data_IF_407028410272
#
_entry.id   IF_407028410272
#
_cell.length_a   1.000
_cell.length_b   1.000
_cell.length_c   1.000
_cell.angle_alpha   90.00
_cell.angle_beta   90.00
_cell.angle_gamma   90.00
#
_symmetry.space_group_name_H-M   'P 1'
#
loop_
_entity.id
_entity.type
_entity.pdbx_description
1 polymer ?
#
# COMPACT_ATOMS: atom_id res chain seq x y z
N UNK A 1 -17.40 -45.57 4.50
CA UNK A 1 -17.58 -46.70 5.24
C UNK A 1 -18.59 -46.49 6.43
N UNK A 2 -18.59 -46.26 7.29
CA UNK A 2 -19.35 -46.21 9.16
C UNK A 2 -20.43 -45.22 8.27
N UNK A 3 -20.65 -44.44 7.81
CA UNK A 3 -22.04 -43.95 7.47
C UNK A 3 -22.94 -45.07 6.27
N UNK A 4 -22.46 -45.27 5.44
CA UNK A 4 -23.10 -46.36 4.37
C UNK A 4 -23.31 -47.19 5.33
N UNK A 5 -22.79 -48.27 6.41
CA UNK A 5 -22.98 -49.20 7.08
C UNK A 5 -24.62 -49.03 8.12
N UNK A 6 -24.29 -47.88 8.89
CA UNK A 6 -25.00 -47.16 9.55
C UNK A 6 -26.40 -47.11 8.59
N UNK A 7 -26.64 -46.38 7.83
CA UNK A 7 -27.69 -46.32 6.84
C UNK A 7 -28.55 -47.52 6.14
N UNK A 8 -27.73 -48.73 6.56
CA UNK A 8 -28.01 -50.07 5.87
C UNK A 8 -28.50 -50.80 7.43
N UNK A 9 -28.21 -50.44 8.38
CA UNK A 9 -28.82 -51.09 9.72
C UNK A 9 -27.78 -52.18 10.43
N UNK A 10 -26.26 -52.24 9.33
CA UNK A 10 -25.08 -53.17 9.86
C UNK A 10 -24.56 -52.19 10.87
N UNK A 11 -24.87 -52.35 12.21
CA UNK A 11 -24.32 -52.10 13.64
C UNK A 11 -22.53 -52.33 13.60
N UNK A 12 -22.26 -53.61 13.53
CA UNK A 12 -21.35 -54.09 13.46
C UNK A 12 -20.14 -53.69 12.72
N UNK A 13 -20.45 -53.19 11.22
CA UNK A 13 -19.50 -52.79 10.33
C UNK A 13 -19.47 -51.43 10.73
N UNK A 14 -20.59 -50.63 10.98
CA UNK A 14 -20.92 -49.01 11.22
C UNK A 14 -19.87 -48.69 12.50
N UNK A 15 -19.73 -49.26 13.55
CA UNK A 15 -18.97 -49.21 14.77
C UNK A 15 -17.45 -49.89 14.26
N UNK A 16 -17.17 -50.69 13.52
CA UNK A 16 -15.80 -50.85 13.39
C UNK A 16 -15.03 -49.77 12.69
N UNK A 17 -16.15 -49.44 11.54
CA UNK A 17 -15.69 -48.34 10.41
C UNK A 17 -15.78 -47.15 11.21
N UNK A 18 -16.17 -46.39 12.33
CA UNK A 18 -16.18 -45.46 12.39
C UNK A 18 -14.66 -45.23 13.42
N UNK A 19 -14.92 -46.65 14.50
CA UNK A 19 -13.51 -47.01 14.97
C UNK A 19 -12.22 -46.85 14.38
N UNK A 20 -12.06 -46.91 12.61
CA UNK A 20 -11.23 -47.22 12.51
C UNK A 20 -10.80 -45.73 11.78
N UNK A 21 -12.26 -44.64 11.50
CA UNK A 21 -11.83 -43.36 10.87
C UNK A 21 -11.46 -42.79 11.86
N UNK A 22 -11.76 -42.75 13.69
CA UNK A 22 -11.61 -42.27 14.65
C UNK A 22 -10.04 -42.20 15.01
N UNK A 23 -9.39 -43.80 14.23
CA UNK A 23 -7.80 -43.99 14.63
C UNK A 23 -7.24 -43.29 13.33
N UNK A 24 -7.64 -42.82 12.38
CA UNK A 24 -7.03 -42.56 11.34
C UNK A 24 -6.68 -41.07 11.22
N UNK A 25 -8.06 -40.19 11.84
CA UNK A 25 -7.79 -38.95 11.53
C UNK A 25 -9.15 -38.71 12.44
N UNK A 26 -8.85 -38.16 13.56
CA UNK A 26 -10.38 -38.00 14.67
C UNK A 26 -10.84 -36.83 14.72
N UNK A 27 -10.05 -35.82 14.30
CA UNK A 27 -10.58 -34.69 13.76
C UNK A 27 -11.50 -34.45 12.65
N UNK A 28 -11.06 -35.00 11.26
CA UNK A 28 -12.10 -35.46 10.43
C UNK A 28 -13.21 -35.91 10.57
N UNK A 29 -13.28 -37.26 10.92
CA UNK A 29 -13.85 -38.37 11.77
C UNK A 29 -15.02 -36.92 12.41
N UNK A 30 -14.82 -36.50 13.64
CA UNK A 30 -16.07 -35.78 14.48
C UNK A 30 -16.50 -34.48 13.80
N UNK A 31 -15.19 -33.84 12.78
CA UNK A 31 -16.66 -32.63 12.16
C UNK A 31 -17.36 -33.16 10.99
N UNK A 32 -16.91 -34.53 10.38
CA UNK A 32 -18.03 -35.07 9.19
C UNK A 32 -18.80 -35.66 10.50
N UNK A 33 -18.88 -36.37 11.19
CA UNK A 33 -19.90 -36.97 11.82
C UNK A 33 -21.06 -36.03 12.78
N UNK A 34 -20.29 -34.62 13.12
CA UNK A 34 -21.08 -33.33 13.73
C UNK A 34 -21.80 -32.87 12.56
N UNK A 35 -21.35 -32.51 11.30
CA UNK A 35 -22.01 -31.79 10.08
C UNK A 35 -23.39 -33.15 9.84
N UNK A 36 -22.93 -33.88 9.74
CA UNK A 36 -23.91 -35.29 9.11
C UNK A 36 -25.17 -35.31 10.37
N UNK A 37 -24.34 -35.55 11.45
CA UNK A 37 -25.61 -35.17 12.64
C UNK A 37 -26.67 -34.13 12.74
N UNK A 38 -26.48 -33.21 12.12
CA UNK A 38 -27.18 -31.84 12.22
C UNK A 38 -27.80 -32.18 11.19
N UNK A 39 -27.60 -32.24 10.14
CA UNK A 39 -28.07 -32.39 8.54
C UNK A 39 -29.58 -33.35 8.73
N UNK A 40 -29.52 -34.57 9.09
CA UNK A 40 -30.38 -35.67 9.79
C UNK A 40 -30.95 -35.12 10.72
N UNK A 41 -31.17 -33.68 11.89
CA UNK A 41 -31.99 -33.60 12.88
C UNK A 41 -31.52 -34.11 14.36
N UNK A 42 -30.37 -34.65 14.36
CA UNK A 42 -29.78 -35.16 15.73
C UNK A 42 -29.12 -34.57 16.51
N UNK A 43 -29.09 -33.38 16.82
CA UNK A 43 -28.31 -31.96 17.48
C UNK A 43 -27.95 -32.40 18.66
N UNK A 44 -28.10 -33.24 19.92
CA UNK A 44 -27.82 -33.93 20.85
C UNK A 44 -26.23 -34.56 20.31
N UNK A 45 -26.45 -35.46 18.79
CA UNK A 45 -25.31 -36.31 18.89
C UNK A 45 -24.55 -35.17 17.95
N UNK A 46 -24.86 -34.20 17.13
CA UNK A 46 -24.16 -32.95 16.69
C UNK A 46 -23.48 -32.79 17.60
N UNK A 47 -23.95 -31.54 18.59
CA UNK A 47 -23.12 -31.21 19.33
C UNK A 47 -21.59 -32.20 20.09
N UNK A 48 -21.68 -33.38 20.76
CA UNK A 48 -20.95 -34.09 21.13
C UNK A 48 -20.17 -34.48 20.28
N UNK A 49 -20.30 -34.09 18.63
CA UNK A 49 -19.30 -34.46 17.77
C UNK A 49 -18.37 -33.39 17.39
N UNK A 50 -19.21 -31.88 17.80
CA UNK A 50 -18.70 -30.61 17.63
C UNK A 50 -17.60 -30.24 19.16
N UNK A 51 -17.87 -30.64 19.85
CA UNK A 51 -17.52 -30.51 21.19
C UNK A 51 -15.77 -31.73 21.25
N UNK A 52 -16.22 -32.54 21.10
CA UNK A 52 -15.25 -33.70 20.38
C UNK A 52 -13.98 -33.30 18.96
N UNK A 53 -14.24 -32.46 18.54
CA UNK A 53 -13.23 -32.09 17.93
C UNK A 53 -13.40 -30.75 17.96
N UNK A 54 -13.84 -29.28 19.06
CA UNK A 54 -12.98 -28.59 19.08
C UNK A 54 -12.42 -28.59 20.30
N UNK A 55 -12.88 -29.81 21.20
CA UNK A 55 -11.67 -29.64 22.64
C UNK A 55 -10.31 -30.32 22.03
N UNK A 56 -10.29 -31.09 20.92
CA UNK A 56 -8.87 -31.50 20.73
C UNK A 56 -8.32 -30.28 19.82
N UNK A 57 -8.54 -29.53 19.74
CA UNK A 57 -8.01 -28.38 18.58
C UNK A 57 -6.94 -27.60 19.26
N UNK A 58 -6.03 -27.23 18.62
CA UNK A 58 -4.79 -26.67 19.19
C UNK A 58 -4.98 -24.56 18.83
N UNK A 59 -5.54 -23.54 19.57
CA UNK A 59 -5.67 -22.91 19.12
C UNK A 59 -4.66 -21.74 18.61
N UNK A 60 -3.08 -22.21 18.70
CA UNK A 60 -2.08 -22.00 18.29
C UNK A 60 -1.71 -22.63 16.46
N UNK A 61 -2.78 -23.76 16.60
CA UNK A 61 -2.33 -24.63 15.44
C UNK A 61 -3.61 -25.14 14.84
N UNK A 62 -4.68 -24.08 14.10
CA UNK A 62 -5.79 -24.51 13.48
C UNK A 62 -5.62 -24.53 11.99
N UNK A 63 -5.86 -25.82 11.68
CA UNK A 63 -6.03 -26.03 10.40
C UNK A 63 -7.30 -25.20 9.16
N UNK A 64 -7.66 -25.45 7.89
CA UNK A 64 -8.92 -25.03 7.35
C UNK A 64 -9.97 -25.55 7.91
N UNK A 65 -10.18 -26.54 8.16
CA UNK A 65 -11.69 -27.44 9.13
C UNK A 65 -11.96 -26.62 10.08
N UNK A 66 -10.92 -25.39 10.97
CA UNK A 66 -11.68 -24.69 11.96
C UNK A 66 -12.42 -23.33 10.87
N UNK A 67 -11.86 -23.23 9.82
CA UNK A 67 -13.24 -22.31 8.88
C UNK A 67 -14.21 -23.27 8.64
N UNK A 68 -14.22 -24.20 8.25
CA UNK A 68 -15.69 -25.05 8.42
C UNK A 68 -16.58 -25.19 9.72
N UNK A 69 -15.74 -24.45 10.72
CA UNK A 69 -16.73 -24.92 11.98
C UNK A 69 -17.24 -23.22 12.00
N UNK A 70 -15.88 -22.42 11.77
CA UNK A 70 -17.05 -20.71 11.49
C UNK A 70 -17.82 -20.64 10.68
N UNK A 71 -17.94 -21.03 9.73
CA UNK A 71 -18.58 -21.18 8.68
C UNK A 71 -20.02 -21.60 8.72
N UNK A 72 -20.42 -22.75 8.97
CA UNK A 72 -21.08 -23.35 10.29
C UNK A 72 -21.78 -22.68 11.35
N UNK A 73 -21.01 -22.28 11.81
CA UNK A 73 -21.39 -21.39 13.15
C UNK A 73 -21.63 -19.80 12.76
N UNK A 74 -21.29 -19.40 11.86
CA UNK A 74 -21.82 -17.70 11.31
C UNK A 74 -22.76 -18.00 10.56
N UNK A 75 -23.23 -18.68 9.73
CA UNK A 75 -24.55 -19.10 8.69
C UNK A 75 -25.79 -19.74 9.43
N UNK A 76 -25.32 -19.87 10.93
CA UNK A 76 -26.48 -20.38 11.93
C UNK A 76 -27.21 -21.85 11.52
N UNK A 77 -25.82 -22.71 11.20
CA UNK A 77 -26.27 -23.86 10.98
C UNK A 77 -26.20 -25.23 12.08
N UNK A 78 -25.16 -24.77 13.13
CA UNK A 78 -25.19 -25.44 14.05
C UNK A 78 -26.85 -26.08 15.51
N UNK A 79 -27.25 -24.89 15.12
CA UNK A 79 -28.19 -24.55 16.68
C UNK A 79 -28.02 -24.63 17.68
N UNK A 80 -29.08 -23.80 18.38
CA UNK A 80 -28.78 -22.99 19.47
C UNK A 80 -27.29 -23.52 20.66
N UNK A 81 -27.67 -24.77 20.96
CA UNK A 81 -26.71 -25.51 21.98
C UNK A 81 -25.58 -25.65 21.28
N UNK A 82 -25.55 -25.95 20.16
CA UNK A 82 -24.08 -26.08 19.59
C UNK A 82 -23.46 -24.88 19.43
N UNK A 83 -24.00 -23.67 18.93
CA UNK A 83 -23.93 -22.53 19.29
C UNK A 83 -22.84 -21.76 19.96
N UNK A 84 -23.74 -21.56 21.24
CA UNK A 84 -23.22 -21.60 22.36
C UNK A 84 -22.42 -21.89 22.91
N UNK A 85 -21.82 -23.50 22.93
CA UNK A 85 -20.98 -24.23 22.98
C UNK A 85 -19.25 -23.49 22.14
N UNK A 86 -20.00 -23.41 20.67
CA UNK A 86 -18.76 -23.05 19.51
C UNK A 86 -18.43 -21.99 20.03
N UNK A 87 -19.06 -20.91 20.41
CA UNK A 87 -19.12 -19.10 21.20
C UNK A 87 -18.10 -19.50 21.99
N UNK A 88 -18.20 -20.04 22.84
CA UNK A 88 -17.95 -20.23 24.54
C UNK A 88 -16.08 -20.54 24.14
N UNK A 89 -15.99 -21.60 23.48
CA UNK A 89 -14.86 -21.90 22.57
C UNK A 89 -14.03 -21.17 21.73
N UNK A 90 -14.75 -20.50 20.82
CA UNK A 90 -13.92 -19.55 20.53
C UNK A 90 -13.64 -18.08 21.15
N UNK A 91 -13.71 -17.60 22.24
CA UNK A 91 -13.91 -16.54 23.43
C UNK A 91 -12.54 -17.31 24.12
N UNK A 92 -12.87 -18.85 24.66
CA UNK A 92 -11.56 -19.41 25.13
C UNK A 92 -10.68 -19.24 24.17
N UNK A 93 -10.41 -19.42 23.22
CA UNK A 93 -9.11 -19.86 22.01
C UNK A 93 -8.41 -18.22 21.95
N UNK A 94 -9.64 -16.97 22.13
CA UNK A 94 -9.25 -15.69 21.47
C UNK A 94 -8.10 -15.36 23.45
N UNK A 95 -9.26 -16.07 24.51
CA UNK A 95 -8.35 -14.89 25.51
C UNK A 95 -7.42 -15.92 26.13
N UNK A 96 -7.17 -17.32 25.43
CA UNK A 96 -5.39 -17.67 25.91
C UNK A 96 -4.53 -17.03 24.88
N UNK A 97 -4.96 -16.93 23.55
CA UNK A 97 -4.03 -16.04 22.72
C UNK A 97 -3.85 -14.94 23.50
N UNK A 98 -4.26 -13.80 23.72
CA UNK A 98 -4.48 -12.62 23.74
C UNK A 98 -3.52 -12.56 25.41
N UNK A 99 -3.65 -13.83 26.28
CA UNK A 99 -3.04 -13.72 27.23
C UNK A 99 -1.58 -14.03 26.94
N UNK A 100 -1.16 -14.46 26.30
CA UNK A 100 -0.03 -15.15 25.77
C UNK A 100 1.36 -13.35 25.55
N UNK A 101 2.34 -13.69 26.27
CA UNK A 101 3.17 -12.33 25.74
C UNK A 101 3.52 -12.05 24.48
N UNK A 102 4.22 -11.17 24.01
CA UNK A 102 4.17 -10.66 22.98
C UNK A 102 3.03 -11.11 21.58
N UNK A 103 1.97 -11.49 21.94
CA UNK A 103 1.13 -12.02 21.07
C UNK A 103 0.01 -11.02 20.02
N UNK A 104 -0.79 -10.08 21.30
CA UNK A 104 -1.75 -8.65 21.12
C UNK A 104 -1.25 -7.94 20.24
N UNK A 105 0.69 -8.07 20.52
CA UNK A 105 1.23 -7.16 19.56
C UNK A 105 1.61 -7.71 18.25
N UNK A 106 2.21 -8.81 18.25
CA UNK A 106 2.09 -9.88 16.94
C UNK A 106 0.57 -9.67 16.05
N UNK A 107 -0.31 -9.83 16.80
CA UNK A 107 -1.46 -9.72 16.06
C UNK A 107 -2.02 -8.60 15.59
N UNK A 108 -1.95 -7.19 16.37
CA UNK A 108 -1.81 -5.88 15.83
C UNK A 108 -0.79 -5.49 14.29
N UNK A 109 -0.15 -6.25 14.55
CA UNK A 109 0.91 -5.97 13.34
C UNK A 109 0.39 -6.56 12.45
N UNK A 110 0.02 -7.38 12.30
CA UNK A 110 -0.80 -8.65 11.53
C UNK A 110 -2.22 -7.83 10.97
N UNK A 111 -2.91 -7.32 11.73
CA UNK A 111 -3.41 -6.50 11.27
C UNK A 111 -3.27 -5.25 10.07
N UNK A 112 -2.28 -4.53 11.21
CA UNK A 112 -1.41 -3.46 10.11
C UNK A 112 -1.08 -3.69 8.90
N UNK A 113 -0.92 -4.46 8.41
CA UNK A 113 0.08 -5.19 7.29
C UNK A 113 -1.54 -5.62 6.34
N UNK A 114 -2.74 -6.11 7.17
CA UNK A 114 -3.41 -6.23 5.99
C UNK A 114 -4.54 -5.37 5.89
N UNK A 115 -4.17 -4.03 6.41
CA UNK A 115 -5.11 -3.17 6.04
C UNK A 115 -4.13 -2.59 5.46
N UNK A 116 -3.02 -2.42 5.31
CA UNK A 116 -1.87 -1.46 4.38
C UNK A 116 -2.33 -2.56 3.00
N UNK A 117 -2.48 -3.49 3.29
CA UNK A 117 -2.41 -4.69 1.84
C UNK A 117 -3.93 -3.70 0.66
N UNK A 118 -4.47 -3.19 1.31
CA UNK A 118 -5.45 -2.65 0.82
C UNK A 118 -5.21 -1.21 -0.09
N UNK A 119 -3.94 -0.62 0.54
CA UNK A 119 -3.44 0.90 -0.55
C UNK A 119 -3.02 0.50 -1.42
N UNK A 120 -3.89 1.59 -2.14
CA UNK A 120 -3.34 1.90 -3.50
C UNK A 120 -2.63 2.77 -3.68
N UNK A 121 -1.88 2.73 -4.92
CA UNK A 121 -0.80 3.36 -5.20
C UNK A 121 -1.33 5.00 -6.21
N UNK A 122 -0.96 6.34 -5.97
CA UNK A 122 -0.99 7.49 -7.11
C UNK A 122 -0.79 7.04 -8.22
N UNK A 123 -2.08 7.98 -9.11
CA UNK A 123 -1.70 8.02 -10.19
C UNK A 123 -0.56 8.69 -10.40
N UNK A 124 0.64 8.40 -11.53
CA UNK A 124 1.54 9.24 -12.37
C UNK A 124 0.86 10.17 -12.95
N UNK A 125 1.27 11.54 -12.75
CA UNK A 125 1.22 12.51 -13.10
C UNK A 125 0.57 13.69 -12.21
N UNK A 126 -0.34 13.32 -11.19
CA UNK A 126 -1.30 14.00 -10.43
C UNK A 126 -0.83 15.23 -10.01
N UNK A 127 0.47 15.10 -9.39
CA UNK A 127 1.86 16.78 -8.98
C UNK A 127 2.61 16.65 -9.56
N UNK A 128 2.35 16.86 -11.25
CA UNK A 128 3.90 17.25 -12.18
C UNK A 128 4.87 17.59 -11.52
N UNK A 129 4.64 19.21 -10.96
CA UNK A 129 5.57 19.97 -10.46
C UNK A 129 6.61 19.72 -9.33
N UNK A 130 5.66 19.35 -8.20
CA UNK A 130 6.11 18.15 -7.17
C UNK A 130 6.97 17.40 -7.54
N UNK A 131 6.55 15.94 -8.40
CA UNK A 131 7.24 14.91 -8.61
C UNK A 131 8.49 15.32 -9.26
N UNK A 132 8.69 16.56 -9.97
CA UNK A 132 9.33 16.91 -10.52
C UNK A 132 10.85 18.06 -9.72
N UNK A 133 10.30 18.82 -8.99
CA UNK A 133 10.68 20.01 -8.25
C UNK A 133 10.67 19.54 -6.98
N UNK A 134 10.45 18.39 -6.48
CA UNK A 134 10.38 18.52 -4.73
C UNK A 134 11.23 17.15 -4.35
N UNK A 135 12.11 17.16 -3.26
CA UNK A 135 13.05 15.86 -2.93
C UNK A 135 11.63 15.68 -1.95
N UNK A 136 11.33 16.19 -1.39
CA UNK A 136 9.84 15.93 -0.33
C UNK A 136 8.74 14.76 -0.58
N UNK A 137 8.81 15.14 -2.61
CA UNK A 137 7.64 14.23 -3.22
C UNK A 137 7.28 13.01 -2.94
N UNK A 138 8.11 11.75 -2.36
CA UNK A 138 8.59 10.47 -2.14
C UNK A 138 8.01 10.33 -0.85
N UNK A 139 7.98 11.48 -0.24
CA UNK A 139 7.33 10.67 1.39
C UNK A 139 5.33 11.49 1.15
N UNK A 140 5.67 12.50 -0.07
CA UNK A 140 4.30 13.25 0.34
C UNK A 140 2.87 12.30 -0.47
N UNK A 141 3.76 11.61 -1.66
CA UNK A 141 2.83 10.83 -2.17
C UNK A 141 2.36 9.09 -0.87
N UNK A 142 3.39 8.87 -0.18
CA UNK A 142 3.27 7.88 0.85
C UNK A 142 2.21 8.09 1.67
N UNK A 143 2.15 9.54 2.55
CA UNK A 143 1.25 9.92 3.07
C UNK A 143 0.08 10.14 2.67
N UNK A 144 -0.33 10.81 1.42
CA UNK A 144 -1.68 10.96 0.57
C UNK A 144 -2.35 9.54 0.32
N UNK A 145 -1.11 8.52 -0.28
CA UNK A 145 -2.00 6.95 -0.67
C UNK A 145 -2.29 6.63 0.98
N UNK A 146 -1.38 6.86 2.20
CA UNK A 146 -1.87 7.14 3.57
C UNK A 146 -3.09 7.34 3.73
N UNK A 147 -3.68 8.37 3.51
CA UNK A 147 -4.58 9.03 3.78
C UNK A 147 -5.90 8.52 3.02
N UNK A 148 -5.55 8.08 1.76
CA UNK A 148 -6.70 7.52 0.56
C UNK A 148 -7.22 6.21 1.15
N UNK A 149 -6.33 5.43 1.62
CA UNK A 149 -6.32 4.05 2.59
C UNK A 149 -7.46 4.28 3.49
N UNK A 150 -7.98 5.38 4.03
CA UNK A 150 -9.08 5.59 5.26
C UNK A 150 -10.72 5.49 4.45
N UNK A 151 -10.58 5.74 3.28
CA UNK A 151 -11.98 5.44 2.55
C UNK A 151 -12.26 3.85 1.56
N UNK A 152 -10.74 3.82 1.33
CA UNK A 152 -10.89 2.68 0.40
C UNK A 152 -11.12 1.36 1.96
N UNK A 153 -10.26 1.40 3.11
CA UNK A 153 -11.06 0.25 3.91
C UNK A 153 -11.86 0.64 4.38
N UNK A 154 -13.05 1.43 4.52
CA UNK A 154 -14.40 1.88 4.81
C UNK A 154 -15.21 1.42 3.44
N UNK A 155 -14.91 1.97 2.25
CA UNK A 155 -16.02 0.89 1.36
C UNK A 155 -15.77 -0.34 1.10
N UNK A 156 -14.28 -0.59 1.63
CA UNK A 156 -13.71 -2.05 1.47
C UNK A 156 -15.06 -2.92 2.74
N UNK A 157 -15.06 -2.54 3.70
CA UNK A 157 -15.94 -3.23 4.69
C UNK A 157 -17.27 -2.92 4.51
N UNK A 158 -17.56 -1.78 4.25
CA UNK A 158 -19.33 -1.20 3.77
C UNK A 158 -19.59 -2.40 2.87
N UNK A 159 -19.13 -2.50 1.67
CA UNK A 159 -19.56 -3.30 0.51
C UNK A 159 -19.38 -5.05 1.15
N UNK A 160 -18.51 -5.31 2.15
CA UNK A 160 -18.70 -6.57 3.15
C UNK A 160 -20.03 -6.85 3.56
N UNK A 161 -20.61 -5.86 4.51
CA UNK A 161 -21.61 -5.36 5.03
C UNK A 161 -22.83 -5.42 3.95
N UNK A 162 -22.81 -5.01 3.28
CA UNK A 162 -24.05 -4.86 2.16
C UNK A 162 -24.31 -6.02 1.46
N UNK A 163 -23.32 -6.91 1.18
CA UNK A 163 -23.30 -7.77 0.53
C UNK A 163 -24.62 -9.00 0.91
N UNK A 164 -25.60 -9.22 0.17
CA UNK A 164 -27.12 -9.81 0.44
C UNK A 164 -26.34 -11.68 0.96
N UNK A 165 -26.79 -11.85 1.98
CA UNK A 165 -26.32 -13.28 2.11
C UNK A 165 -27.83 -13.81 1.16
N UNK A 166 -27.11 -15.56 0.71
CA UNK A 166 -28.09 -15.99 0.08
C UNK A 166 -28.79 -16.98 0.76
N UNK A 167 -29.90 -16.67 1.01
CA UNK A 167 -30.99 -17.68 1.74
C UNK A 167 -31.18 -19.08 1.34
N UNK A 168 -30.29 -19.80 1.92
CA UNK A 168 -30.44 -21.38 1.25
C UNK A 168 -30.93 -21.97 2.37
N UNK A 169 -31.71 -22.91 1.85
CA UNK A 169 -32.06 -23.73 3.22
C UNK A 169 -30.97 -24.71 4.28
N UNK A 170 -31.25 -24.86 5.09
CA UNK A 170 -30.26 -25.72 5.79
C UNK A 170 -29.43 -26.64 5.75
N UNK A 171 -30.36 -27.47 4.55
CA UNK A 171 -29.58 -28.93 3.71
C UNK A 171 -28.58 -28.53 2.82
N UNK A 172 -28.95 -27.71 1.97
CA UNK A 172 -28.25 -26.93 1.32
C UNK A 172 -26.93 -26.81 1.20
N UNK A 173 -26.68 -25.79 2.04
CA UNK A 173 -25.86 -25.17 3.00
C UNK A 173 -24.96 -26.01 4.22
N UNK A 174 -25.37 -26.86 4.59
CA UNK A 174 -24.84 -28.35 5.32
C UNK A 174 -24.02 -29.10 3.70
N UNK A 175 -24.47 -29.73 3.00
CA UNK A 175 -24.34 -30.28 1.64
C UNK A 175 -23.06 -29.73 1.10
N UNK A 176 -22.71 -27.88 0.98
CA UNK A 176 -21.73 -27.77 0.26
C UNK A 176 -20.63 -27.59 1.73
N UNK A 177 -20.96 -27.48 2.94
CA UNK A 177 -19.97 -27.60 3.76
C UNK A 177 -19.20 -28.98 3.72
N UNK A 178 -20.15 -29.89 3.80
CA UNK A 178 -19.93 -31.45 3.93
C UNK A 178 -18.70 -31.35 2.46
N UNK A 179 -19.29 -31.44 1.34
CA UNK A 179 -18.50 -31.41 0.26
C UNK A 179 -17.48 -30.40 0.03
N UNK A 180 -16.70 -29.09 0.91
CA UNK A 180 -15.41 -28.83 1.27
C UNK A 180 -14.45 -29.33 1.75
N UNK A 181 -15.50 -30.09 3.17
CA UNK A 181 -14.67 -31.15 4.41
C UNK A 181 -13.98 -32.00 3.39
N UNK A 182 -14.81 -32.74 2.56
CA UNK A 182 -14.61 -33.74 1.58
C UNK A 182 -13.44 -33.68 0.58
N UNK A 183 -13.84 -32.66 0.08
CA UNK A 183 -12.84 -32.35 -1.19
C UNK A 183 -11.65 -31.71 -1.06
N UNK A 184 -11.62 -30.78 -0.03
CA UNK A 184 -10.45 -30.05 0.41
C UNK A 184 -9.49 -30.89 0.44
N UNK A 185 -7.90 -29.99 0.24
CA UNK A 185 -6.93 -31.01 -0.43
C UNK A 185 -6.30 -31.20 1.57
N UNK A 186 -5.59 -32.73 1.00
CA UNK A 186 -5.33 -33.64 2.48
C UNK A 186 -3.46 -32.74 2.69
N UNK A 187 -3.22 -32.72 3.44
CA UNK A 187 -1.77 -32.94 4.48
C UNK A 187 -0.55 -33.13 2.82
N UNK A 188 -1.05 -34.21 1.94
CA UNK A 188 0.11 -34.58 1.00
C UNK A 188 -0.33 -33.83 -0.44
N UNK A 189 -1.80 -33.01 -0.57
CA UNK A 189 -2.25 -32.42 -1.76
C UNK A 189 -1.64 -30.57 -1.69
N UNK A 190 -1.51 -30.09 -0.62
CA UNK A 190 -1.13 -28.90 0.13
C UNK A 190 0.45 -28.41 -1.12
N UNK A 191 1.59 -28.91 -0.77
CA UNK A 191 2.99 -28.78 -1.17
C UNK A 191 2.54 -28.90 -2.68
N UNK A 192 2.12 -29.33 -3.39
CA UNK A 192 0.96 -29.42 -5.09
C UNK A 192 0.43 -28.06 -5.28
N UNK A 193 -0.32 -27.39 -4.37
CA UNK A 193 -1.10 -26.26 -4.46
C UNK A 193 -0.12 -25.09 -4.27
N UNK A 194 0.84 -25.20 -3.23
CA UNK A 194 1.88 -23.78 -3.11
C UNK A 194 2.73 -24.17 -4.76
N UNK A 195 2.99 -25.04 -5.25
CA UNK A 195 3.62 -25.12 -6.50
C UNK A 195 2.98 -24.37 -7.65
N UNK A 196 1.79 -25.04 -7.79
CA UNK A 196 0.65 -24.06 -8.36
C UNK A 196 0.66 -22.87 -8.02
N UNK A 197 0.32 -22.37 -7.42
CA UNK A 197 0.21 -20.80 -7.22
C UNK A 197 1.52 -19.83 -7.52
N UNK A 198 3.22 -20.73 -6.87
CA UNK A 198 3.78 -20.16 -7.52
C UNK A 198 4.53 -19.86 -8.87
N UNK A 199 3.62 -20.67 -9.89
CA UNK A 199 3.67 -21.00 -11.36
C UNK A 199 2.98 -19.63 -11.46
N UNK A 200 1.40 -19.41 -11.19
CA UNK A 200 0.50 -18.26 -11.64
C UNK A 200 1.35 -17.71 -11.52
N UNK A 201 1.61 -17.17 -10.15
CA UNK A 201 2.36 -15.76 -9.69
C UNK A 201 3.35 -15.73 -11.04
N UNK A 202 4.05 -16.48 -11.12
CA UNK A 202 5.68 -16.69 -12.54
C UNK A 202 4.69 -15.86 -13.87
N UNK A 203 3.89 -16.61 -14.20
CA UNK A 203 2.74 -16.41 -15.17
C UNK A 203 2.17 -14.88 -15.04
N UNK A 204 1.75 -14.49 -13.93
CA UNK A 204 1.27 -13.27 -13.52
C UNK A 204 1.91 -12.28 -13.55
N UNK A 205 3.44 -12.63 -13.57
CA UNK A 205 4.75 -11.31 -13.15
C UNK A 205 5.51 -11.28 -14.71
N UNK A 206 4.90 -12.53 -16.00
CA UNK A 206 5.52 -12.68 -16.65
C UNK A 206 7.04 -13.57 -17.25
N UNK A 207 6.51 -14.19 -16.42
CA UNK A 207 7.92 -14.92 -15.72
C UNK A 207 9.11 -15.04 -15.26
N UNK A 208 8.81 -13.62 -14.00
CA UNK A 208 9.51 -13.17 -12.84
C UNK A 208 9.07 -14.07 -11.99
N UNK A 209 10.11 -15.23 -11.73
CA UNK A 209 10.38 -16.04 -10.61
C UNK A 209 10.55 -15.35 -9.23
N UNK A 210 11.61 -14.26 -9.31
CA UNK A 210 12.02 -13.67 -8.09
C UNK A 210 10.56 -12.90 -7.89
N UNK A 211 9.88 -12.15 -8.57
CA UNK A 211 8.75 -11.63 -7.91
C UNK A 211 7.72 -12.44 -7.67
N UNK A 212 7.22 -13.46 -8.45
CA UNK A 212 6.71 -14.98 -7.68
C UNK A 212 6.56 -14.93 -6.54
N UNK A 213 8.42 -15.04 -5.93
CA UNK A 213 8.97 -15.53 -4.52
C UNK A 213 9.03 -14.40 -3.58
N UNK A 214 8.91 -13.42 -4.19
CA UNK A 214 8.64 -12.20 -3.24
C UNK A 214 6.65 -12.33 -2.70
N UNK A 215 6.21 -12.46 -3.75
CA UNK A 215 4.69 -12.41 -3.21
C UNK A 215 4.67 -13.46 -2.50
N UNK A 216 4.89 -14.49 -3.14
CA UNK A 216 4.59 -15.49 -2.21
C UNK A 216 5.08 -15.71 -0.54
N UNK A 217 6.42 -14.98 -0.96
CA UNK A 217 6.95 -15.03 1.01
C UNK A 217 5.77 -13.87 1.77
N UNK A 218 5.34 -13.13 1.05
CA UNK A 218 4.14 -12.01 1.23
C UNK A 218 2.81 -12.76 1.87
N UNK A 219 2.84 -13.96 0.89
CA UNK A 219 1.15 -14.66 1.26
C UNK A 219 1.43 -15.71 1.53
N UNK A 220 2.62 -15.80 2.59
CA UNK A 220 3.03 -17.29 3.36
C UNK A 220 2.00 -17.89 4.25
N UNK A 221 1.41 -16.93 5.04
CA UNK A 221 0.18 -17.57 5.62
C UNK A 221 -1.02 -18.22 5.33
N UNK A 222 -1.29 -17.89 4.04
CA UNK A 222 -2.60 -18.90 3.10
C UNK A 222 -2.32 -20.23 3.11
N UNK A 223 -1.50 -20.56 2.76
CA UNK A 223 -1.44 -21.81 2.96
C UNK A 223 -0.25 -22.96 3.92
N UNK A 224 0.10 -21.99 4.97
CA UNK A 224 0.36 -22.89 6.12
C UNK A 224 -0.58 -23.69 6.62
N UNK A 225 -0.16 -24.99 7.00
CA UNK A 225 -0.69 -26.19 7.78
C UNK A 225 -1.47 -25.38 8.61
N UNK A 226 -1.20 -24.81 9.61
CA UNK A 226 -1.36 -24.53 10.40
C UNK A 226 -1.13 -22.63 10.73
N UNK A 227 -2.34 -22.63 11.02
CA UNK A 227 -2.76 -20.95 11.89
C UNK A 227 -2.61 -20.91 13.03
N UNK A 228 -2.43 -19.87 13.73
CA UNK A 228 -3.62 -19.27 14.91
C UNK A 228 -4.95 -18.96 14.41
N UNK A 229 -5.58 -18.96 15.57
CA UNK A 229 -7.53 -18.88 15.48
C UNK A 229 -7.78 -17.28 15.05
N UNK A 230 -6.64 -16.27 15.70
CA UNK A 230 -6.97 -14.92 15.49
C UNK A 230 -6.59 -14.46 13.42
N UNK A 231 -5.04 -15.13 13.53
CA UNK A 231 -5.22 -15.36 12.08
C UNK A 231 -6.07 -15.66 11.05
N UNK A 232 -6.70 -16.58 11.73
CA UNK A 232 -7.94 -17.12 10.38
C UNK A 232 -9.26 -15.97 10.11
N UNK A 233 -8.92 -15.37 11.52
CA UNK A 233 -9.97 -14.46 11.70
C UNK A 233 -9.61 -13.14 10.99
N UNK A 234 -8.53 -12.81 10.42
CA UNK A 234 -7.66 -12.23 9.62
C UNK A 234 -7.88 -12.50 8.31
N UNK A 235 -7.40 -13.70 7.90
CA UNK A 235 -7.84 -13.84 6.71
C UNK A 235 -9.41 -14.49 6.12
N UNK A 236 -10.02 -14.83 6.79
CA UNK A 236 -11.46 -14.70 6.65
C UNK A 236 -12.17 -13.40 6.46
N UNK A 237 -11.52 -12.32 7.08
CA UNK A 237 -11.98 -10.48 7.43
C UNK A 237 -11.72 -9.64 5.91
N UNK A 238 -10.08 -10.82 5.69
CA UNK A 238 -9.62 -9.74 4.45
C UNK A 238 -9.13 -9.78 2.97
N UNK A 239 -9.18 -11.77 3.57
CA UNK A 239 -9.17 -12.18 2.27
C UNK A 239 -9.71 -13.37 1.85
N UNK A 240 -11.01 -13.00 2.06
CA UNK A 240 -12.12 -13.93 1.96
C UNK A 240 -12.38 -15.06 0.93
N UNK A 241 -11.99 -15.03 -0.19
CA UNK A 241 -11.69 -15.82 -1.63
C UNK A 241 -10.64 -16.73 -1.27
N UNK A 242 -9.40 -16.54 -0.62
CA UNK A 242 -8.39 -17.08 -0.64
C UNK A 242 -8.51 -18.29 0.47
N UNK A 243 -9.20 -17.70 1.84
CA UNK A 243 -9.34 -18.43 2.92
C UNK A 243 -10.86 -19.15 2.73
N UNK A 244 -11.53 -19.16 1.85
CA UNK A 244 -13.02 -19.81 0.90
C UNK A 244 -14.00 -19.10 2.12
N UNK A 245 -13.90 -18.54 2.94
CA UNK A 245 -15.20 -18.09 3.42
C UNK A 245 -16.11 -17.36 3.41
N UNK A 246 -16.97 -17.71 3.87
CA UNK A 246 -18.83 -17.61 2.88
C UNK A 246 -18.91 -16.03 3.42
N UNK A 247 -20.11 -15.27 2.76
CA UNK A 247 -20.14 -13.86 3.54
C UNK A 247 -20.72 -13.21 4.71
N UNK A 248 -20.97 -14.68 5.31
CA UNK A 248 -21.65 -15.04 7.13
C UNK A 248 -20.35 -15.07 7.99
N UNK A 249 -19.29 -15.78 7.54
CA UNK A 249 -17.90 -16.16 8.05
C UNK A 249 -17.28 -14.90 8.02
N UNK A 250 -17.03 -13.94 6.80
CA UNK A 250 -16.40 -12.79 6.82
C UNK A 250 -16.90 -11.76 7.70
N UNK A 251 -18.44 -11.28 7.53
CA UNK A 251 -19.33 -10.70 8.24
C UNK A 251 -18.69 -10.84 9.96
N UNK A 252 -18.99 -12.00 10.08
CA UNK A 252 -18.60 -12.38 11.57
C UNK A 252 -17.19 -12.38 12.16
N UNK A 253 -16.47 -12.67 11.19
CA UNK A 253 -14.94 -12.50 11.42
C UNK A 253 -14.41 -11.07 11.78
N UNK A 254 -14.75 -10.63 11.18
CA UNK A 254 -14.47 -8.66 10.71
C UNK A 254 -15.42 -8.09 11.97
N UNK A 255 -16.27 -8.59 12.12
CA UNK A 255 -17.39 -8.10 13.60
C UNK A 255 -16.57 -8.76 14.91
N UNK A 256 -16.06 -9.72 14.75
CA UNK A 256 -15.18 -10.74 16.38
C UNK A 256 -14.17 -9.51 16.06
N UNK A 257 -13.40 -9.14 15.11
CA UNK A 257 -12.15 -8.86 15.03
C UNK A 257 -11.69 -7.20 15.01
N UNK A 258 -13.37 -6.82 15.11
CA UNK A 258 -13.41 -5.01 15.74
C UNK A 258 -12.56 -3.90 16.10
N UNK A 259 -12.16 -4.55 17.56
CA UNK A 259 -11.80 -4.15 18.51
C UNK A 259 -10.26 -3.99 17.58
N UNK A 260 -9.77 -5.37 17.08
CA UNK A 260 -8.13 -5.14 16.88
C UNK A 260 -8.00 -4.29 15.64
N UNK A 261 -8.72 -4.41 14.36
CA UNK A 261 -9.17 -3.57 13.33
C UNK A 261 -9.11 -1.78 13.58
N UNK A 262 -10.11 -1.84 14.67
CA UNK A 262 -10.38 0.19 14.89
C UNK A 262 -8.43 0.40 15.87
N UNK A 263 -7.96 -0.54 16.39
CA UNK A 263 -6.70 -0.15 17.28
C UNK A 263 -5.78 -0.13 15.75
N UNK A 264 -5.66 -1.40 15.14
CA UNK A 264 -4.53 -1.35 14.11
C UNK A 264 -4.70 0.10 13.13
N UNK A 265 -5.99 0.19 12.64
CA UNK A 265 -6.56 1.12 11.81
C UNK A 265 -5.84 2.79 12.36
N UNK A 266 -6.40 2.69 13.69
CA UNK A 266 -5.82 4.28 14.48
C UNK A 266 -4.51 4.50 14.66
N UNK A 267 -3.50 3.68 14.86
CA UNK A 267 -2.67 3.60 14.52
C UNK A 267 -1.89 3.78 13.24
N UNK A 268 -2.09 3.39 12.49
CA UNK A 268 -1.70 3.37 10.83
C UNK A 268 -2.17 4.99 10.94
N UNK A 269 -3.32 5.74 11.02
CA UNK A 269 -3.41 7.01 10.87
C UNK A 269 -2.60 8.15 11.29
N UNK A 270 -2.31 7.28 12.89
CA UNK A 270 -1.49 8.26 13.52
C UNK A 270 0.14 8.12 12.66
N UNK A 271 0.79 7.00 12.34
CA UNK A 271 2.01 7.23 11.82
C UNK A 271 1.96 8.10 10.87
N UNK A 272 0.18 8.05 10.01
CA UNK A 272 0.69 8.75 8.59
C UNK A 272 0.66 10.23 8.62
N UNK A 273 -0.18 10.47 9.99
CA UNK A 273 -0.17 11.71 10.57
C UNK A 273 1.20 12.31 11.03
N UNK A 274 1.99 11.19 11.62
CA UNK A 274 3.43 12.29 12.45
C UNK A 274 4.36 12.00 11.05
N UNK A 275 4.22 11.37 9.74
CA UNK A 275 4.85 11.37 8.46
C UNK A 275 4.88 12.61 7.45
N UNK A 276 3.30 13.51 7.81
CA UNK A 276 3.01 14.66 7.24
C UNK A 276 4.82 15.47 7.23
N UNK A 277 5.10 16.09 6.13
CA UNK A 277 6.32 16.74 6.24
C UNK A 277 5.65 17.96 6.98
N UNK A 278 6.15 18.77 8.03
CA UNK A 278 5.85 20.35 8.23
C UNK A 278 6.37 21.11 6.84
N UNK A 279 7.19 21.04 6.59
CA UNK A 279 7.95 21.90 5.07
C UNK A 279 7.83 21.05 3.97
N UNK A 280 7.49 21.67 3.11
CA UNK A 280 8.04 21.11 1.70
C UNK A 280 8.75 21.20 1.14
N UNK A 281 9.73 20.85 0.43
CA UNK A 281 10.97 21.54 -0.17
C UNK A 281 10.83 21.70 -1.74
N UNK A 282 11.31 23.04 -2.60
CA UNK A 282 10.99 23.48 -3.81
C UNK A 282 12.25 23.50 -3.62
N UNK A 283 12.60 22.72 -5.14
CA UNK A 283 14.05 22.48 -5.85
C UNK A 283 13.91 23.07 -7.49
N UNK A 284 14.47 24.04 -7.44
CA UNK A 284 14.61 24.43 -9.07
C UNK A 284 15.82 25.13 -9.77
N UNK A 285 16.66 24.26 -10.78
CA UNK A 285 17.80 24.37 -10.98
C UNK A 285 18.87 24.58 -9.99
N UNK A 286 19.47 25.60 -8.94
CA UNK A 286 20.38 25.65 -8.34
C UNK A 286 19.76 26.31 -6.81
N UNK A 287 18.17 26.62 -7.08
CA UNK A 287 17.45 27.40 -5.87
C UNK A 287 16.71 25.98 -5.16
N UNK A 288 16.99 26.33 -3.90
CA UNK A 288 16.45 24.84 -2.74
C UNK A 288 15.85 25.87 -2.23
N UNK A 289 14.82 26.19 -1.46
CA UNK A 289 13.73 26.47 -0.73
C UNK A 289 12.41 25.69 0.01
N UNK A 290 11.99 26.02 0.78
CA UNK A 290 11.04 25.25 1.02
C UNK A 290 9.54 26.05 1.73
N UNK A 291 8.42 25.75 1.79
CA UNK A 291 6.71 26.42 1.97
C UNK A 291 6.35 25.33 3.46
N UNK A 292 5.67 26.02 3.78
CA UNK A 292 4.48 25.47 4.85
C UNK A 292 2.98 24.69 4.30
N UNK A 293 2.65 25.73 3.54
CA UNK A 293 1.04 25.52 2.97
C UNK A 293 1.34 26.82 1.79
N UNK A 294 2.47 27.20 1.28
CA UNK A 294 2.49 28.82 0.05
C UNK A 294 1.91 29.76 0.75
N UNK A 295 1.86 30.01 1.83
CA UNK A 295 1.34 31.65 1.90
C UNK A 295 2.28 32.36 1.89
N UNK A 296 3.76 31.96 2.22
CA UNK A 296 4.70 32.47 1.58
C UNK A 296 5.65 32.90 0.11
N UNK A 297 4.29 32.58 -0.81
CA UNK A 297 4.72 32.47 -1.80
C UNK A 297 5.56 33.95 -3.08
N UNK A 298 5.07 34.84 -2.28
CA UNK A 298 5.94 36.54 -2.65
C UNK A 298 7.45 36.37 -1.75
N UNK A 299 7.59 35.63 -0.89
CA UNK A 299 8.99 36.20 -0.12
C UNK A 299 9.84 34.94 -1.14
N UNK A 300 9.24 33.60 -0.93
CA UNK A 300 10.16 32.55 -2.01
C UNK A 300 10.42 32.95 -3.57
N UNK A 301 9.45 33.42 -3.79
CA UNK A 301 9.92 34.02 -5.16
C UNK A 301 11.37 35.49 -5.09
N UNK A 302 10.85 36.21 -4.55
CA UNK A 302 11.73 37.08 -3.78
C UNK A 302 13.34 36.47 -3.83
N UNK A 303 13.25 35.59 -2.88
CA UNK A 303 14.69 34.82 -2.11
C UNK A 303 15.14 34.20 -4.02
N UNK A 304 14.48 33.81 -4.72
CA UNK A 304 14.83 33.45 -6.14
C UNK A 304 15.27 34.39 -7.08
N UNK A 305 14.77 35.97 -6.91
CA UNK A 305 14.63 36.72 -7.50
C UNK A 305 16.12 37.27 -7.29
N UNK A 306 16.49 37.10 -6.14
CA UNK A 306 17.98 37.72 -5.31
C UNK A 306 19.05 36.58 -5.75
N UNK A 307 18.84 35.33 -5.85
CA UNK A 307 19.64 34.51 -6.43
C UNK A 307 20.21 34.63 -7.50
N UNK A 308 19.06 34.66 -8.49
CA UNK A 308 19.05 35.09 -9.88
C UNK A 308 20.23 36.21 -10.17
N UNK A 309 19.59 36.55 -9.55
CA UNK A 309 20.52 38.42 -9.69
C UNK A 309 22.38 38.05 -9.57
N UNK A 310 22.06 37.30 -7.84
CA UNK A 310 23.50 37.09 -7.63
C UNK A 310 24.22 36.17 -9.03
N UNK A 311 23.82 35.49 -9.25
CA UNK A 311 24.67 34.73 -9.97
C UNK A 311 25.22 35.05 -11.44
N UNK A 312 23.95 36.33 -11.90
CA UNK A 312 23.84 37.18 -13.25
C UNK A 312 24.88 38.20 -13.00
N UNK A 313 25.11 38.20 -12.09
CA UNK A 313 26.33 39.53 -11.85
C UNK A 313 27.46 38.95 -11.59
N UNK A 314 27.82 37.33 -10.95
CA UNK A 314 28.84 36.84 -10.90
C UNK A 314 29.33 36.50 -12.39
N UNK A 315 28.29 35.81 -12.98
CA UNK A 315 28.91 35.58 -14.44
C UNK A 315 29.42 36.82 -15.35
N UNK A 316 28.40 37.77 -15.34
CA UNK A 316 28.45 38.73 -15.95
C UNK A 316 29.92 39.78 -15.40
N UNK A 317 30.83 39.32 -14.36
CA UNK A 317 31.99 39.55 -13.72
C UNK A 317 32.86 39.23 -14.37
N UNK A 318 33.24 37.80 -14.95
CA UNK A 318 33.70 36.99 -15.50
C UNK A 318 34.40 37.62 -17.06
N UNK A 319 32.96 37.99 -17.45
CA UNK A 319 32.53 38.22 -18.89
C UNK A 319 33.63 39.80 -19.50
N UNK A 320 34.79 39.51 -18.97
CA UNK A 320 35.91 41.27 -19.39
C UNK A 320 36.75 40.70 -20.48
N UNK A 321 37.34 41.63 -20.96
CA UNK A 321 38.81 41.53 -21.89
C UNK A 321 39.80 41.89 -21.49
N UNK A 322 40.43 39.91 -21.76
CA UNK A 322 41.34 39.70 -21.36
C UNK A 322 42.92 41.27 -21.79
N UNK A 323 43.11 40.98 -20.33
CA UNK A 323 44.86 42.07 -20.63
C UNK A 323 45.51 42.01 -21.90
N UNK A 324 45.56 40.83 -22.69
CA UNK A 324 46.24 41.32 -23.76
C UNK A 324 45.39 41.45 -25.17
N UNK A 325 44.03 41.38 -24.70
CA UNK A 325 42.99 41.94 -25.93
C UNK A 325 42.79 43.34 -25.36
N UNK A 326 42.63 44.50 -24.15
CA UNK A 326 42.92 45.37 -23.82
C UNK A 326 43.97 46.08 -24.60
N UNK A 327 45.28 45.53 -24.00
CA UNK A 327 46.41 45.93 -24.99
C UNK A 327 46.65 45.97 -26.12
N UNK A 328 45.49 44.79 -27.29
CA UNK A 328 46.06 45.12 -28.44
C UNK A 328 45.78 46.60 -29.00
N UNK A 329 44.71 47.95 -28.61
CA UNK A 329 44.58 48.86 -28.98
C UNK A 329 45.56 49.70 -28.63
N UNK A 330 46.16 49.98 -27.79
CA UNK A 330 47.28 50.91 -27.53
C UNK A 330 48.44 50.42 -28.05
N UNK A 331 48.54 49.22 -27.78
CA UNK A 331 49.93 48.17 -28.80
C UNK A 331 49.68 48.51 -29.82
N UNK A 332 48.51 48.21 -30.95
CA UNK A 332 48.42 48.14 -32.06
C UNK A 332 48.81 49.54 -32.73
N UNK A 333 47.80 50.80 -31.63
CA UNK A 333 48.40 52.44 -32.05
C UNK A 333 49.57 52.88 -32.25
N UNK A 334 50.48 51.92 -31.31
CA UNK A 334 52.29 52.34 -30.80
C UNK A 334 52.79 51.85 -32.44
N UNK A 335 52.30 50.58 -32.81
CA UNK A 335 52.72 49.92 -34.06
C UNK A 335 52.52 50.64 -35.19
N UNK A 336 51.40 50.97 -35.43
CA UNK A 336 50.78 51.98 -36.24
C UNK A 336 51.76 53.56 -36.50
N UNK A 337 51.87 53.99 -35.52
CA UNK A 337 52.68 54.95 -35.32
C UNK A 337 54.29 55.14 -35.55
N UNK A 338 54.99 53.51 -34.91
CA UNK A 338 56.35 53.30 -35.12
C UNK A 338 56.23 53.31 -36.65
N UNK A 339 55.72 52.48 -37.23
CA UNK A 339 55.29 52.18 -38.88
C UNK A 339 55.14 53.79 -39.84
N UNK A 340 54.32 54.51 -39.41
CA UNK A 340 54.50 55.94 -40.17
C UNK A 340 56.00 56.30 -39.75
N UNK A 341 56.83 56.28 -38.30
CA UNK A 341 57.59 57.13 -38.16
C UNK A 341 59.09 56.46 -38.85
N UNK A 342 58.92 55.20 -39.42
CA UNK A 342 59.93 54.47 -39.91
C UNK A 342 60.28 54.84 -41.33
N UNK A 343 58.44 55.07 -42.05
CA UNK A 343 58.57 54.98 -43.39
C UNK A 343 58.81 56.78 -43.85
N UNK A 344 59.33 57.74 -42.99
CA UNK A 344 59.99 58.43 -43.18
C UNK A 344 61.35 58.44 -43.53
N UNK A 345 61.84 57.26 -42.54
CA UNK A 345 63.62 57.09 -42.53
C UNK A 345 64.12 56.13 -43.17
N UNK A 346 63.16 54.74 -43.53
CA UNK A 346 63.57 53.96 -44.19
C UNK A 346 62.35 53.68 -45.01
N UNK A 347 62.02 53.15 -46.21
CA UNK A 347 61.09 52.63 -46.76
C UNK A 347 60.71 51.24 -47.20
N UNK A 348 61.81 50.46 -46.26
CA UNK A 348 61.82 49.06 -46.26
C UNK A 348 60.82 48.35 -45.33
N UNK A 349 59.87 47.98 -45.64
CA UNK A 349 58.85 47.35 -44.97
C UNK A 349 58.25 47.81 -43.87
N UNK A 350 58.18 48.88 -43.85
CA UNK A 350 57.59 49.82 -43.32
C UNK A 350 55.78 49.95 -43.30
N UNK A 351 55.29 49.52 -44.61
CA UNK A 351 53.84 49.14 -45.02
C UNK A 351 53.51 48.00 -43.80
N UNK A 352 54.63 46.50 -43.47
CA UNK A 352 53.98 45.55 -42.68
C UNK A 352 53.60 45.78 -41.42
N UNK A 353 54.19 46.87 -40.53
CA UNK A 353 54.27 47.53 -39.86
C UNK A 353 53.04 48.09 -39.50
N UNK A 354 52.54 48.89 -40.59
CA UNK A 354 51.33 49.36 -40.50
C UNK A 354 49.90 48.61 -40.39
N UNK A 355 50.19 47.85 -41.38
CA UNK A 355 48.93 46.36 -41.08
C UNK A 355 48.83 45.41 -40.01
N UNK A 356 49.99 45.08 -39.23
CA UNK A 356 50.23 44.54 -38.03
C UNK A 356 49.47 45.33 -36.91
N UNK A 357 50.02 46.53 -36.64
CA UNK A 357 49.41 47.79 -36.17
C UNK A 357 47.39 48.15 -36.21
N UNK A 358 47.10 48.00 -37.53
CA UNK A 358 45.58 47.62 -37.88
C UNK A 358 45.19 46.31 -37.66
N UNK A 359 45.75 45.32 -37.89
CA UNK A 359 45.18 43.97 -37.48
C UNK A 359 45.19 43.98 -36.03
N UNK A 360 45.71 44.42 -35.37
CA UNK A 360 45.55 44.52 -33.50
C UNK A 360 44.49 45.27 -33.09
N UNK A 361 44.26 45.99 -34.02
CA UNK A 361 43.10 46.84 -33.67
C UNK A 361 41.87 47.21 -33.80
N UNK A 362 41.73 45.76 -34.94
CA UNK A 362 40.78 45.02 -35.63
C UNK A 362 40.37 43.86 -34.57
N UNK A 363 41.21 43.52 -34.07
CA UNK A 363 41.02 41.98 -33.12
C UNK A 363 40.46 42.94 -31.79
N UNK A 364 41.24 43.86 -31.20
CA UNK A 364 40.38 44.56 -30.28
C UNK A 364 38.82 44.88 -30.61
N UNK A 365 38.19 45.40 -31.48
CA UNK A 365 37.20 45.64 -31.57
C UNK A 365 36.24 44.38 -31.77
N UNK A 366 37.03 43.71 -32.70
CA UNK A 366 36.08 41.65 -32.69
C UNK A 366 36.03 41.44 -31.37
N UNK A 367 36.74 41.18 -30.78
CA UNK A 367 36.98 40.61 -29.63
C UNK A 367 35.67 41.48 -28.09
N UNK A 368 35.81 42.79 -28.58
CA UNK A 368 34.74 43.53 -27.61
C UNK A 368 33.62 43.29 -28.53
N UNK A 369 33.30 43.53 -29.25
CA UNK A 369 31.91 42.90 -30.24
C UNK A 369 31.47 41.53 -29.74
N UNK A 370 32.41 40.67 -29.56
CA UNK A 370 32.25 39.11 -28.57
C UNK A 370 31.67 39.09 -27.54
N UNK A 371 32.45 39.74 -26.72
CA UNK A 371 31.93 40.26 -25.37
C UNK A 371 30.77 40.67 -25.29
N UNK A 372 30.75 42.51 -25.86
CA UNK A 372 29.10 41.97 -26.07
C UNK A 372 28.20 41.66 -26.32
N UNK A 373 28.21 40.72 -27.27
CA UNK A 373 27.27 39.74 -27.56
C UNK A 373 27.35 38.06 -26.61
N UNK A 374 28.46 38.14 -26.08
CA UNK A 374 28.39 37.08 -24.92
C UNK A 374 27.18 38.22 -23.80
N UNK A 375 27.54 39.29 -23.26
CA UNK A 375 27.04 40.12 -22.30
C UNK A 375 25.31 39.60 -22.76
N UNK A 376 25.24 40.17 -23.42
CA UNK A 376 23.81 40.20 -24.27
C UNK A 376 23.25 38.79 -23.98
N UNK A 377 23.63 38.03 -24.25
CA UNK A 377 23.28 36.24 -24.40
C UNK A 377 23.18 36.24 -23.02
N UNK A 378 24.02 36.39 -22.02
CA UNK A 378 23.71 35.68 -20.80
C UNK A 378 22.66 36.61 -20.17
N UNK A 379 22.33 38.48 -20.45
CA UNK A 379 21.07 39.22 -19.74
C UNK A 379 20.06 38.04 -20.15
N UNK A 380 19.59 37.85 -21.50
CA UNK A 380 18.64 37.03 -22.12
C UNK A 380 18.76 35.50 -21.23
N UNK A 381 19.72 35.05 -21.06
CA UNK A 381 19.37 34.07 -20.36
C UNK A 381 18.78 33.63 -19.19
N UNK A 382 19.71 34.85 -18.55
CA UNK A 382 19.20 35.11 -17.04
C UNK A 382 17.57 35.45 -17.15
N UNK A 383 17.38 36.24 -17.88
CA UNK A 383 15.60 36.81 -17.94
C UNK A 383 15.16 35.73 -18.21
N UNK A 384 15.35 34.64 -19.07
CA UNK A 384 14.59 33.66 -19.69
C UNK A 384 14.62 32.61 -18.18
N UNK A 385 15.27 32.67 -17.19
CA UNK A 385 16.01 31.90 -16.66
C UNK A 385 15.13 32.24 -15.35
N UNK A 386 14.55 33.37 -14.85
CA UNK A 386 14.09 33.95 -14.18
C UNK A 386 12.60 33.92 -13.91
N UNK A 387 11.79 34.38 -15.71
CA UNK A 387 10.96 33.92 -15.95
C UNK A 387 10.12 32.65 -15.93
N UNK A 388 11.17 31.65 -16.53
CA UNK A 388 10.63 30.13 -16.23
C UNK A 388 10.83 29.53 -14.81
N UNK A 389 11.53 30.22 -13.94
CA UNK A 389 11.95 29.82 -12.63
C UNK A 389 10.64 30.26 -11.96
N UNK A 390 9.97 31.28 -11.91
CA UNK A 390 9.17 32.00 -11.70
C UNK A 390 7.75 31.25 -11.57
N UNK A 391 7.54 30.60 -12.54
CA UNK A 391 6.47 30.05 -13.61
C UNK A 391 6.16 28.39 -12.53
N UNK A 392 7.85 27.94 -12.56
CA UNK A 392 7.77 26.50 -12.06
C UNK A 392 7.67 26.68 -10.68
N UNK A 393 8.51 27.92 -9.57
CA UNK A 393 8.02 27.50 -8.21
C UNK A 393 6.42 28.43 -7.90
N UNK A 394 5.77 28.98 -8.80
CA UNK A 394 4.41 29.23 -8.60
C UNK A 394 3.08 28.12 -9.06
N UNK A 395 3.81 27.01 -9.86
CA UNK A 395 2.80 25.85 -9.90
C UNK A 395 3.71 25.04 -9.25
N UNK A 396 4.19 24.74 -8.34
CA UNK A 396 4.99 23.82 -7.46
C UNK A 396 3.95 24.32 -6.07
N UNK A 397 4.14 25.89 -5.91
CA UNK A 397 3.42 25.89 -4.61
C UNK A 397 2.14 26.20 -4.77
N UNK A 398 1.55 26.17 -6.06
CA UNK A 398 -0.17 25.86 -6.27
C UNK A 398 -0.25 24.63 -5.90
N UNK A 399 0.67 23.55 -6.44
CA UNK A 399 0.73 21.58 -5.58
C UNK A 399 0.53 21.37 -4.36
N UNK A 400 1.25 22.52 -3.85
CA UNK A 400 2.14 22.27 -2.05
C UNK A 400 0.33 22.86 -2.01
N UNK A 401 -0.23 23.54 -1.69
CA UNK A 401 -1.55 24.32 -1.63
C UNK A 401 -2.82 23.18 -1.84
N UNK A 402 -2.93 22.38 -2.94
CA UNK A 402 -4.08 21.35 -3.44
C UNK A 402 -3.78 20.08 -2.69
N UNK A 403 -2.29 19.62 -2.52
CA UNK A 403 -1.89 18.57 -1.73
C UNK A 403 -2.12 19.11 -0.31
N UNK A 404 -2.21 20.57 0.10
CA UNK A 404 -2.60 20.22 1.74
C UNK A 404 -4.07 19.81 1.84
N UNK A 405 -4.35 20.54 0.78
CA UNK A 405 -6.29 20.75 0.50
C UNK A 405 -6.83 19.04 1.07
N UNK A 406 -6.08 18.31 -0.22
CA UNK A 406 -6.74 17.08 -0.23
C UNK A 406 -6.56 15.98 0.55
N UNK A 407 -4.92 15.79 1.33
CA UNK A 407 -4.70 15.52 2.66
C UNK A 407 -5.39 15.52 3.32
N UNK A 408 -5.99 17.14 3.90
CA UNK A 408 -6.60 17.29 4.77
C UNK A 408 -8.02 16.60 4.93
N UNK A 409 -8.75 16.61 3.64
CA UNK A 409 -10.16 16.02 3.13
C UNK A 409 -9.71 14.69 3.50
N UNK A 410 -8.81 13.94 2.79
CA UNK A 410 -8.79 11.83 2.79
C UNK A 410 -8.62 12.23 4.11
N UNK A 411 -7.67 12.42 4.97
CA UNK A 411 -7.41 12.44 6.32
C UNK A 411 -8.58 12.66 7.51
N UNK A 412 -9.82 13.12 7.32
CA UNK A 412 -10.96 13.48 7.89
C UNK A 412 -11.75 12.34 7.26
N UNK A 413 -11.66 11.40 6.92
CA UNK A 413 -12.52 10.16 6.16
C UNK A 413 -12.22 9.20 7.19
N UNK A 414 -10.69 9.47 7.85
CA UNK A 414 -10.84 8.46 9.00
C UNK A 414 -12.09 7.94 10.35
N UNK A 415 -12.14 8.85 9.83
CA UNK A 415 -13.93 9.28 10.65
C UNK A 415 -14.91 8.44 9.89
N UNK A 416 -14.56 8.29 8.70
CA UNK A 416 -15.74 6.96 8.50
C UNK A 416 -16.01 6.37 8.90
N UNK A 417 -14.52 5.23 8.90
CA UNK A 417 -14.24 4.05 9.18
C UNK A 417 -14.76 3.58 10.81
N UNK A 418 -13.92 4.86 11.54
CA UNK A 418 -14.46 4.46 13.24
C UNK A 418 -15.80 4.57 13.35
N UNK A 419 -16.85 5.80 12.79
CA UNK A 419 -18.24 5.60 13.04
C UNK A 419 -19.17 4.04 12.44
N UNK A 420 -18.17 3.68 11.91
CA UNK A 420 -18.48 1.97 10.66
C UNK A 420 -19.03 1.22 11.66
N UNK A 421 -17.43 1.19 12.26
CA UNK A 421 -17.13 0.12 13.08
C UNK A 421 -17.75 0.20 14.58
N UNK A 422 -18.11 1.73 15.07
CA UNK A 422 -18.93 1.72 16.20
C UNK A 422 -20.40 0.91 16.14
N UNK A 423 -21.06 1.35 15.31
CA UNK A 423 -22.38 0.34 14.86
C UNK A 423 -22.50 -0.99 14.84
N UNK A 424 -21.08 -1.65 14.63
CA UNK A 424 -20.70 -3.22 14.36
C UNK A 424 -20.75 -3.65 16.12
N UNK A 425 -22.19 -5.14 15.96
CA UNK A 425 -21.96 -5.92 17.34
C UNK A 425 -21.71 -7.25 17.17
N UNK A 426 -20.92 -7.40 17.33
CA UNK A 426 -20.63 -9.17 17.08
C UNK A 426 -21.21 -10.22 17.00
N UNK A 427 -22.49 -10.13 18.20
CA UNK A 427 -23.87 -10.92 18.28
C UNK A 427 -24.87 -10.71 17.42
N UNK A 428 -24.77 -9.78 16.62
CA UNK A 428 -25.71 -9.28 15.11
C UNK A 428 -24.82 -10.16 14.48
N UNK A 429 -24.24 -10.18 13.84
CA UNK A 429 -23.60 -11.27 12.57
C UNK A 429 -23.38 -12.51 12.82
N UNK A 430 -23.74 -13.92 13.59
CA UNK A 430 -24.45 -14.69 14.25
C UNK A 430 -25.60 -14.79 13.44
N UNK A 431 -25.95 -15.60 12.55
CA UNK A 431 -27.50 -15.64 11.85
C UNK A 431 -27.72 -16.76 12.80
N UNK A 432 -29.33 -16.61 12.87
CA UNK A 432 -29.98 -17.20 13.74
C UNK A 432 -31.35 -18.08 12.92
N UNK A 433 -30.82 -19.08 12.28
CA UNK A 433 -31.91 -20.19 11.88
C UNK A 433 -33.45 -19.75 12.41
N UNK A 434 -34.18 -19.21 12.84
CA UNK A 434 -35.37 -18.99 13.66
C UNK A 434 -35.97 -20.36 13.04
N UNK A 435 -35.93 -21.21 14.10
CA UNK A 435 -36.84 -22.79 14.07
C UNK A 435 -38.47 -21.69 13.23
N UNK A 436 -39.11 -22.34 12.38
CA UNK A 436 -40.16 -22.17 11.62
C UNK A 436 -41.04 -23.02 12.69
N UNK A 437 -41.47 -22.88 13.70
CA UNK A 437 -42.86 -22.85 14.78
C UNK A 437 -43.35 -21.70 15.18
N UNK A 438 -43.89 -21.13 14.91
CA UNK A 438 -44.74 -20.44 15.13
C UNK A 438 -46.01 -21.60 15.62
N UNK A 439 -46.00 -21.60 16.93
CA UNK A 439 -46.58 -22.20 17.60
C UNK A 439 -47.90 -20.65 17.57
N UNK A 440 -49.06 -20.48 17.00
CA UNK A 440 -49.82 -20.05 17.04
C UNK A 440 -50.51 -20.29 18.26
N UNK A 441 -50.54 -19.04 19.53
CA UNK A 441 -52.08 -18.77 20.03
C UNK A 441 -51.98 -16.93 19.83
#
# INVERSE_FOLDING_TARGET
VALAAWINDDKALAERALAEGIRRNDEKTSLFFGLICRRIGRENSSLKWFARYLEAQDEEKLDRKAVIVLDAFASGLLGNDTENFVYQQIQEWMSNLEAKPGFTERQLDNWKNAINSKRVPLKSGLYPYLEKYSNTWDNLQDVLEGANLNNDLYEYFKKVFEQKEETKKLKVELDKILDSLVTEFDEEELPLKREEQFEELVVRYNGSESKAHAQMALEKSVYDDYRDFMQLLTDASMNPEESKSSVATQKFATALSRNNIVTAFNDIVAQNRMNVPYDIEINVDTFNDKTQDGEDEEEVLNRFENLVEQEKQTDLSKLKLNMFEQFCLFGGAAVVLYGIIKSFMDKSFAFITIILGIGLIIYHFTAKQKVQKLIQKTIENYAQKLESGKQIIRATIAEIVDFRIEFTEKDAESKKVLDFFEQIKPEEYIRRLTNSERKII
#
